data_IF_158366669633
#
_entry.id   IF_158366669633
#
_cell.length_a   1.000
_cell.length_b   1.000
_cell.length_c   1.000
_cell.angle_alpha   90.00
_cell.angle_beta   90.00
_cell.angle_gamma   90.00
#
_symmetry.space_group_name_H-M   'P 1'
#
loop_
_entity.id
_entity.type
_entity.pdbx_description
1 polymer ?
#
# COMPACT_ATOMS: atom_id res chain seq x y z
N UNK A 1 -16.74 36.52 -44.71
CA UNK A 1 -15.98 35.91 -45.87
C UNK A 1 -14.55 36.50 -45.27
N UNK A 2 -13.74 35.79 -43.90
CA UNK A 2 -12.17 36.24 -43.60
C UNK A 2 -11.47 34.85 -43.26
N UNK A 3 -11.41 34.25 -43.82
CA UNK A 3 -10.34 33.01 -44.30
C UNK A 3 -9.68 32.67 -45.19
N UNK A 4 -8.31 32.89 -44.49
CA UNK A 4 -7.21 32.56 -45.40
C UNK A 4 -5.62 33.41 -45.03
N UNK A 5 -5.18 33.14 -44.01
CA UNK A 5 -3.89 32.96 -43.86
C UNK A 5 -3.69 32.10 -42.35
N UNK A 6 -2.94 30.74 -42.92
CA UNK A 6 -2.70 30.07 -41.77
C UNK A 6 -1.49 29.51 -42.93
N UNK A 7 -0.42 30.00 -42.64
CA UNK A 7 1.20 28.81 -42.89
C UNK A 7 1.10 27.70 -42.21
N UNK A 8 1.18 26.60 -43.19
CA UNK A 8 1.48 25.04 -42.99
C UNK A 8 3.30 24.85 -43.07
N UNK A 9 3.60 24.50 -41.75
CA UNK A 9 5.01 23.92 -41.94
C UNK A 9 4.66 22.40 -40.98
N UNK A 10 5.59 21.72 -42.65
CA UNK A 10 5.43 19.98 -41.98
C UNK A 10 6.92 20.09 -41.28
N UNK A 11 7.14 19.35 -40.43
CA UNK A 11 8.10 18.75 -39.62
C UNK A 11 7.93 17.30 -39.13
N UNK A 12 9.00 16.39 -39.57
CA UNK A 12 9.36 15.16 -39.51
C UNK A 12 7.78 14.01 -39.62
N UNK A 13 7.09 14.61 -40.72
CA UNK A 13 5.39 14.04 -41.13
C UNK A 13 4.42 13.66 -40.30
N UNK A 14 4.49 14.84 -39.45
CA UNK A 14 3.30 15.05 -38.57
C UNK A 14 2.70 16.45 -38.97
N UNK A 15 1.38 16.34 -38.82
CA UNK A 15 0.80 18.34 -39.47
C UNK A 15 0.75 18.78 -37.99
N UNK A 16 1.15 19.40 -37.68
CA UNK A 16 0.91 20.96 -36.55
C UNK A 16 -0.13 22.04 -36.58
N UNK A 17 -1.13 21.70 -36.10
CA UNK A 17 -1.74 23.19 -35.64
C UNK A 17 -1.22 23.87 -35.09
N UNK A 18 -0.43 25.44 -35.40
CA UNK A 18 -0.66 26.26 -34.44
C UNK A 18 -1.82 27.33 -33.81
N UNK A 19 -1.35 26.58 -32.43
CA UNK A 19 -2.21 26.78 -31.54
C UNK A 19 -1.74 27.95 -30.82
N UNK A 20 -2.01 29.20 -30.69
CA UNK A 20 -1.47 30.83 -29.81
C UNK A 20 -1.39 30.38 -28.42
N UNK A 21 -1.61 28.74 -27.73
CA UNK A 21 -1.58 28.36 -26.66
C UNK A 21 -0.36 27.13 -26.36
N UNK A 22 0.25 27.21 -27.45
CA UNK A 22 1.41 26.36 -27.69
C UNK A 22 2.45 26.45 -26.85
N UNK A 23 2.32 26.86 -25.69
CA UNK A 23 3.02 27.22 -24.59
C UNK A 23 2.97 26.18 -23.28
N UNK A 24 1.62 26.37 -23.51
CA UNK A 24 0.74 25.23 -21.93
C UNK A 24 0.93 23.96 -22.90
N UNK A 25 0.52 23.41 -23.78
CA UNK A 25 0.69 22.25 -24.45
C UNK A 25 2.02 21.44 -24.74
N UNK A 26 3.40 22.09 -24.75
CA UNK A 26 4.46 22.01 -25.08
C UNK A 26 4.91 21.64 -23.42
N UNK A 27 4.45 22.64 -22.54
CA UNK A 27 4.76 21.83 -20.76
C UNK A 27 4.38 20.79 -20.41
N UNK A 28 2.99 21.08 -20.90
CA UNK A 28 2.30 19.35 -20.76
C UNK A 28 2.78 18.21 -21.41
N UNK A 29 3.20 17.94 -22.29
CA UNK A 29 4.07 16.99 -23.16
C UNK A 29 5.71 16.96 -22.30
N UNK A 30 6.16 18.09 -22.12
CA UNK A 30 7.38 17.59 -21.40
C UNK A 30 7.74 17.47 -19.97
N UNK A 31 6.47 17.29 -19.36
CA UNK A 31 5.90 17.37 -18.15
C UNK A 31 5.24 15.40 -18.28
N UNK A 32 4.51 15.30 -18.88
CA UNK A 32 4.72 13.61 -19.37
C UNK A 32 5.73 12.98 -19.84
N UNK A 33 6.66 13.63 -20.78
CA UNK A 33 7.96 12.91 -21.02
C UNK A 33 9.19 12.83 -19.69
N UNK A 34 9.00 13.89 -18.55
CA UNK A 34 9.72 13.93 -17.94
C UNK A 34 9.92 12.48 -16.98
N UNK A 35 9.58 11.71 -16.65
CA UNK A 35 9.85 10.17 -16.79
C UNK A 35 9.49 9.16 -17.73
N UNK A 36 10.67 8.25 -17.83
CA UNK A 36 10.10 7.04 -18.18
C UNK A 36 9.33 5.95 -17.89
N UNK A 37 8.68 4.66 -18.14
CA UNK A 37 7.93 3.55 -17.68
C UNK A 37 8.57 3.13 -16.81
N UNK A 38 9.62 2.92 -16.40
CA UNK A 38 10.64 2.50 -14.81
C UNK A 38 10.84 2.94 -14.25
N UNK A 39 11.21 4.35 -14.44
CA UNK A 39 10.73 5.45 -13.06
C UNK A 39 9.40 5.94 -13.12
N UNK A 40 8.37 5.46 -13.53
CA UNK A 40 6.89 6.14 -13.52
C UNK A 40 6.51 4.98 -12.40
N UNK A 41 6.87 3.53 -13.03
CA UNK A 41 6.18 2.64 -12.67
C UNK A 41 6.83 2.42 -11.05
N UNK A 42 7.87 2.92 -10.89
CA UNK A 42 8.75 2.86 -9.33
C UNK A 42 8.17 4.14 -8.52
N UNK A 43 7.46 5.05 -9.27
CA UNK A 43 6.98 6.14 -8.65
C UNK A 43 5.67 5.41 -7.99
N UNK A 44 4.70 4.82 -9.21
CA UNK A 44 3.64 4.00 -8.88
C UNK A 44 3.86 3.28 -7.62
N UNK A 45 4.48 1.90 -7.29
CA UNK A 45 5.14 1.18 -6.27
C UNK A 45 4.99 2.08 -5.19
N UNK A 46 6.14 3.56 -5.43
CA UNK A 46 6.27 4.03 -4.09
C UNK A 46 5.27 4.81 -3.26
N UNK A 47 4.58 5.23 -4.23
CA UNK A 47 3.50 6.22 -3.68
C UNK A 47 1.83 5.41 -3.46
N UNK A 48 2.16 4.18 -3.81
CA UNK A 48 1.21 3.30 -3.40
C UNK A 48 1.48 2.37 -2.09
N UNK A 49 2.49 2.35 -1.83
CA UNK A 49 3.10 1.85 -0.38
C UNK A 49 3.01 2.83 0.72
N UNK A 50 3.59 3.92 0.23
CA UNK A 50 3.60 5.58 0.88
C UNK A 50 1.72 5.47 1.68
N UNK A 51 0.63 5.58 0.65
CA UNK A 51 -0.59 5.99 0.71
C UNK A 51 -1.59 4.42 1.71
N UNK A 52 -0.70 3.32 1.64
CA UNK A 52 -1.22 2.52 2.09
C UNK A 52 -0.88 2.28 3.49
N UNK A 53 0.76 3.06 3.89
CA UNK A 53 1.28 3.26 5.05
C UNK A 53 0.37 4.23 6.32
N UNK A 54 -0.05 5.22 5.49
CA UNK A 54 -0.64 6.16 6.02
C UNK A 54 -2.05 5.94 6.40
N UNK A 55 -2.73 4.73 5.66
CA UNK A 55 -4.34 4.18 5.63
C UNK A 55 -4.03 3.50 7.05
N UNK A 56 -2.70 2.60 7.15
CA UNK A 56 -2.55 1.52 7.88
C UNK A 56 -2.46 2.54 9.51
N UNK A 57 -1.60 3.14 8.93
CA UNK A 57 -1.57 4.41 10.49
C UNK A 57 -2.51 4.89 11.09
N UNK A 58 -3.72 6.04 10.54
CA UNK A 58 -4.74 6.04 10.67
C UNK A 58 -5.91 5.10 11.28
N UNK A 59 -5.73 3.82 10.82
CA UNK A 59 -7.27 2.78 11.50
C UNK A 59 -6.70 2.34 12.56
N UNK A 60 -5.11 2.29 12.44
CA UNK A 60 -4.77 1.28 13.88
C UNK A 60 -5.00 2.19 14.73
N UNK A 61 -4.29 3.64 14.64
CA UNK A 61 -3.41 4.23 16.20
C UNK A 61 -4.49 5.76 16.13
N UNK A 62 -5.07 6.18 15.30
CA UNK A 62 -5.38 7.25 15.12
C UNK A 62 -6.95 7.36 14.88
N UNK A 63 -7.63 6.19 14.94
CA UNK A 63 -9.21 6.30 14.56
C UNK A 63 -10.00 5.99 16.12
N UNK A 64 -9.28 6.16 17.26
CA UNK A 64 -9.41 5.82 18.63
C UNK A 64 -10.07 4.38 19.40
N UNK A 65 -9.81 3.59 18.54
CA UNK A 65 -9.55 2.13 18.46
C UNK A 65 -8.56 1.67 19.35
N UNK A 66 -8.77 0.97 20.66
CA UNK A 66 -7.75 0.43 21.57
C UNK A 66 -6.99 -0.49 20.37
N UNK A 67 -5.52 -0.02 19.89
CA UNK A 67 -4.76 -1.44 19.19
C UNK A 67 -4.33 -2.18 20.13
N UNK A 68 -4.61 -2.36 21.09
CA UNK A 68 -3.99 -3.50 22.43
C UNK A 68 -4.45 -4.44 22.19
N UNK A 69 -3.49 -5.61 21.99
CA UNK A 69 -4.51 -7.19 21.90
C UNK A 69 -3.56 -7.89 23.66
N UNK A 70 -4.32 -9.07 22.92
CA UNK A 70 -3.64 -9.70 24.64
C UNK A 70 -2.38 -10.05 24.93
N UNK A 71 -1.27 -10.05 23.40
CA UNK A 71 -0.35 -10.26 23.98
C UNK A 71 0.78 -8.75 23.61
N UNK A 72 0.13 -8.12 23.29
CA UNK A 72 0.55 -6.25 22.95
C UNK A 72 -0.05 -5.65 23.36
N UNK A 73 0.38 -4.96 24.46
CA UNK A 73 -0.30 -3.74 25.06
C UNK A 73 0.37 -2.27 24.28
N UNK A 74 -0.40 -1.41 23.70
CA UNK A 74 0.20 -0.43 23.35
C UNK A 74 -0.78 0.85 24.85
N UNK A 75 0.64 1.74 24.86
CA UNK A 75 0.25 2.82 25.70
C UNK A 75 -0.09 4.06 24.51
N UNK A 76 -1.40 4.65 24.62
CA UNK A 76 -1.53 5.60 23.63
C UNK A 76 -0.97 6.98 24.88
N UNK A 77 0.62 7.36 24.26
CA UNK A 77 0.45 8.70 25.13
C UNK A 77 0.63 9.92 24.35
N UNK A 78 -0.21 10.04 22.91
CA UNK A 78 -0.05 10.71 22.37
C UNK A 78 -1.82 12.10 22.60
N UNK A 79 -1.32 13.35 22.81
CA UNK A 79 -2.49 14.31 23.24
C UNK A 79 -3.47 14.57 21.90
N UNK A 80 -4.45 14.76 22.40
CA UNK A 80 -5.69 14.95 21.57
C UNK A 80 -5.15 15.76 20.08
N UNK A 81 -4.45 16.63 20.46
CA UNK A 81 -3.59 17.89 19.67
C UNK A 81 -2.97 17.39 18.65
N UNK A 82 -2.05 16.40 19.30
CA UNK A 82 -1.04 15.67 18.37
C UNK A 82 -1.49 14.76 17.45
N UNK A 83 -2.73 13.70 18.13
CA UNK A 83 -3.88 12.96 17.15
C UNK A 83 -4.20 14.02 15.73
N UNK A 84 -4.62 15.35 16.44
CA UNK A 84 -5.18 16.42 15.34
C UNK A 84 -4.16 16.75 14.30
N UNK A 85 -2.93 17.30 14.82
CA UNK A 85 -1.66 17.61 13.79
C UNK A 85 -1.38 16.24 12.91
N UNK A 86 -1.29 14.95 13.16
CA UNK A 86 -1.37 13.71 12.35
C UNK A 86 -2.04 13.58 11.31
N UNK A 87 -3.39 14.02 12.02
CA UNK A 87 -4.48 13.60 10.75
C UNK A 87 -4.65 14.61 9.80
N UNK A 88 -4.53 15.96 10.02
CA UNK A 88 -4.08 16.69 9.39
C UNK A 88 -3.01 16.86 8.27
N UNK A 89 -1.94 16.36 8.62
CA UNK A 89 -0.31 15.79 7.87
C UNK A 89 -0.84 14.56 6.75
N UNK A 90 -1.59 13.92 7.68
CA UNK A 90 -1.81 12.81 6.88
C UNK A 90 -2.92 13.38 5.77
N UNK A 91 -3.41 14.02 6.22
CA UNK A 91 -4.46 14.37 4.69
C UNK A 91 -3.92 15.33 3.93
N UNK A 92 -2.67 16.13 3.90
CA UNK A 92 -2.06 16.63 3.13
C UNK A 92 -1.01 15.81 2.65
N UNK A 93 -0.44 15.20 2.99
CA UNK A 93 0.33 13.95 1.99
C UNK A 93 -0.73 13.32 1.12
N UNK A 94 -1.90 12.85 1.60
CA UNK A 94 -2.55 12.14 0.60
C UNK A 94 -3.01 13.56 -0.79
N UNK A 95 -3.27 14.67 -0.59
CA UNK A 95 -3.61 15.29 -1.35
C UNK A 95 -2.57 15.70 -2.16
N UNK A 96 -1.15 15.96 -1.87
CA UNK A 96 0.05 16.06 -2.74
C UNK A 96 0.42 14.58 -3.63
N UNK A 97 -0.13 13.47 -2.89
CA UNK A 97 -0.12 12.70 -3.40
C UNK A 97 -1.16 12.61 -4.80
N UNK A 98 -2.17 12.38 -4.32
CA UNK A 98 -2.95 12.51 -5.78
C UNK A 98 -3.21 13.99 -6.93
N UNK A 99 -2.11 14.76 -6.52
CA UNK A 99 -1.42 15.56 -7.18
C UNK A 99 -0.54 15.40 -7.75
N UNK A 100 0.41 14.75 -7.75
CA UNK A 100 1.48 13.56 -8.18
C UNK A 100 0.69 12.66 -9.03
N UNK A 101 -0.06 11.93 -8.86
CA UNK A 101 -1.12 10.85 -9.56
C UNK A 101 -1.53 11.53 -11.10
N UNK A 102 -1.94 12.38 -10.73
CA UNK A 102 -2.77 13.41 -11.78
C UNK A 102 -1.61 14.11 -12.66
N UNK A 103 -0.35 14.45 -12.53
CA UNK A 103 0.85 15.42 -12.86
C UNK A 103 1.67 13.96 -13.86
N UNK A 104 2.06 12.98 -13.42
CA UNK A 104 2.65 11.83 -13.81
C UNK A 104 1.67 10.90 -14.54
N UNK A 105 0.63 11.01 -14.49
CA UNK A 105 -0.85 10.06 -14.85
C UNK A 105 -0.37 8.79 -14.62
N UNK A 106 0.08 8.69 -13.21
CA UNK A 106 0.21 7.04 -12.48
C UNK A 106 -1.08 6.39 -12.34
N UNK A 107 -1.05 5.10 -12.84
CA UNK A 107 -1.86 4.31 -12.80
C UNK A 107 -2.23 3.77 -11.12
N UNK A 108 -3.22 3.97 -10.59
CA UNK A 108 -3.85 2.96 -9.26
C UNK A 108 -3.16 1.59 -9.13
N UNK A 109 -2.74 0.68 -7.85
CA UNK A 109 -2.03 -0.60 -8.13
C UNK A 109 -3.95 -1.34 -8.02
N UNK A 110 -4.30 -2.21 -8.91
CA UNK A 110 -5.26 -3.08 -8.50
C UNK A 110 -4.71 -4.11 -7.54
N UNK A 111 -5.07 -4.51 -6.60
CA UNK A 111 -4.70 -6.06 -5.43
C UNK A 111 -5.84 -6.22 -5.47
N UNK A 112 -6.01 -7.98 -5.51
CA UNK A 112 -7.19 -8.61 -5.28
C UNK A 112 -6.88 -9.34 -3.30
N UNK A 113 -8.10 -8.53 -2.74
CA UNK A 113 -8.29 -8.74 -1.47
C UNK A 113 -8.19 -10.24 -1.18
N UNK A 114 -8.60 -11.26 -2.03
CA UNK A 114 -8.64 -12.79 -1.50
C UNK A 114 -6.85 -12.77 -1.49
N UNK A 115 -6.01 -12.19 -2.42
CA UNK A 115 -4.67 -12.82 -2.42
C UNK A 115 -4.15 -12.08 -1.52
N UNK A 116 -4.15 -10.88 -1.02
CA UNK A 116 -3.62 -10.11 0.09
C UNK A 116 -4.35 -11.20 1.42
N UNK A 117 -5.09 -11.68 1.66
CA UNK A 117 -5.84 -12.44 2.90
C UNK A 117 -4.71 -13.61 2.59
N UNK A 118 -4.85 -14.38 1.05
CA UNK A 118 -4.35 -15.57 1.74
C UNK A 118 -2.91 -15.71 1.55
N UNK A 119 -2.29 -14.19 1.20
CA UNK A 119 -1.13 -14.28 1.79
C UNK A 119 -0.59 -13.63 3.10
N UNK A 120 -1.76 -13.14 4.27
CA UNK A 120 -1.31 -13.47 5.51
C UNK A 120 -2.22 -14.45 6.13
N UNK A 121 -3.18 -15.24 5.71
CA UNK A 121 -3.39 -16.74 6.64
C UNK A 121 -1.98 -17.79 6.35
N UNK A 122 -1.11 -17.71 5.70
CA UNK A 122 0.07 -18.26 4.81
C UNK A 122 0.37 -17.77 5.84
N UNK A 123 1.12 -16.45 6.07
CA UNK A 123 1.76 -15.96 7.05
C UNK A 123 1.59 -16.36 8.29
N UNK A 124 0.28 -16.22 8.88
CA UNK A 124 -0.04 -16.24 10.09
C UNK A 124 0.73 -18.22 10.42
N UNK A 125 0.26 -19.10 9.50
CA UNK A 125 0.47 -20.32 9.05
C UNK A 125 1.76 -20.81 9.82
N UNK A 126 2.71 -20.37 9.05
CA UNK A 126 4.02 -20.49 9.45
C UNK A 126 4.60 -19.77 10.49
N UNK A 127 3.94 -18.37 11.05
CA UNK A 127 4.94 -18.47 12.14
C UNK A 127 3.93 -19.35 13.54
N UNK A 128 2.98 -19.47 13.12
CA UNK A 128 2.38 -20.59 14.26
C UNK A 128 3.26 -22.10 14.73
N UNK A 129 3.43 -22.08 13.09
CA UNK A 129 3.75 -23.36 12.68
C UNK A 129 5.96 -23.37 13.31
N UNK A 130 6.28 -22.23 12.94
CA UNK A 130 7.53 -21.89 13.47
C UNK A 130 7.40 -22.08 15.20
N UNK A 131 6.68 -21.53 15.90
CA UNK A 131 6.87 -21.85 17.65
C UNK A 131 6.19 -22.90 17.89
N UNK A 132 6.32 -24.46 17.43
CA UNK A 132 6.13 -25.40 17.82
C UNK A 132 7.19 -25.97 19.23
N UNK A 133 6.97 -26.63 19.64
CA UNK A 133 8.40 -27.31 20.88
C UNK A 133 8.88 -27.63 19.74
N UNK A 134 8.86 -28.61 19.08
CA UNK A 134 9.82 -29.22 18.34
C UNK A 134 10.79 -28.23 17.26
N UNK A 135 10.39 -26.75 17.54
CA UNK A 135 11.36 -26.07 16.89
C UNK A 135 12.08 -25.12 17.33
N UNK A 136 11.35 -24.77 18.56
CA UNK A 136 12.23 -23.87 19.80
C UNK A 136 13.75 -24.67 20.14
N UNK A 137 13.96 -25.74 19.76
CA UNK A 137 15.46 -26.34 19.98
C UNK A 137 16.36 -25.34 19.90
N UNK A 138 16.44 -24.34 18.68
CA UNK A 138 17.15 -23.39 18.61
C UNK A 138 16.87 -22.45 19.29
N UNK A 139 16.68 -22.42 20.14
CA UNK A 139 16.45 -21.36 21.17
C UNK A 139 16.80 -21.34 22.37
N UNK A 140 17.36 -22.76 22.44
CA UNK A 140 17.54 -23.16 24.22
C UNK A 140 16.80 -24.72 24.34
N UNK A 141 17.43 -24.78 25.46
CA UNK A 141 17.03 -26.55 26.27
C UNK A 141 15.57 -26.17 26.52
N UNK A 142 14.50 -27.08 25.38
CA UNK A 142 13.21 -27.30 25.46
C UNK A 142 12.58 -28.17 26.40
N UNK A 143 12.15 -28.06 27.94
CA UNK A 143 11.33 -28.68 28.37
C UNK A 143 10.89 -29.39 27.83
N UNK A 144 10.82 -30.69 28.26
CA UNK A 144 10.09 -32.21 27.33
C UNK A 144 8.56 -32.26 27.47
N UNK A 145 7.88 -31.25 28.57
CA UNK A 145 6.74 -31.11 29.17
C UNK A 145 6.24 -30.27 27.74
N UNK A 146 6.49 -29.16 27.39
CA UNK A 146 6.59 -28.28 26.52
C UNK A 146 5.24 -28.16 25.66
N UNK A 147 5.47 -29.42 24.74
CA UNK A 147 4.98 -30.05 23.78
C UNK A 147 3.83 -30.60 24.24
N UNK A 148 3.10 -31.19 25.46
CA UNK A 148 1.92 -31.77 26.36
C UNK A 148 1.26 -29.93 26.31
N UNK A 149 1.95 -29.13 26.41
CA UNK A 149 0.84 -28.14 27.09
C UNK A 149 1.14 -26.74 25.82
N UNK A 150 1.92 -26.28 24.95
CA UNK A 150 2.07 -25.39 24.10
C UNK A 150 1.21 -25.92 23.16
N UNK A 151 1.34 -27.39 21.89
CA UNK A 151 1.51 -27.84 20.90
C UNK A 151 -0.20 -27.59 20.30
N UNK A 152 -0.95 -28.30 21.62
CA UNK A 152 -2.68 -28.38 21.73
C UNK A 152 -3.02 -27.30 21.11
N UNK A 153 -2.44 -25.81 21.83
CA UNK A 153 -3.21 -24.35 21.49
C UNK A 153 -2.38 -23.91 20.55
N UNK A 154 -0.99 -24.05 19.89
CA UNK A 154 -0.87 -23.76 19.18
C UNK A 154 -1.57 -24.39 17.52
N UNK A 155 -2.33 -26.24 17.66
CA UNK A 155 -2.77 -26.97 16.77
C UNK A 155 -4.56 -25.83 16.46
N UNK A 156 -4.82 -25.35 17.92
CA UNK A 156 -6.41 -24.98 17.36
C UNK A 156 -5.92 -23.52 16.77
N UNK A 157 -4.88 -22.75 17.11
CA UNK A 157 -4.85 -21.58 16.14
C UNK A 157 -4.68 -21.60 14.74
N UNK A 158 -4.03 -22.69 14.31
CA UNK A 158 -3.35 -23.61 12.84
C UNK A 158 -4.74 -24.08 12.38
N UNK A 159 -5.59 -24.48 12.91
CA UNK A 159 -7.06 -24.98 12.59
C UNK A 159 -7.68 -23.57 12.07
N UNK A 160 -8.08 -22.69 13.12
CA UNK A 160 -8.57 -21.69 12.81
C UNK A 160 -7.57 -20.54 11.89
N UNK A 161 -7.03 -20.88 11.55
CA UNK A 161 -5.99 -19.89 10.33
C UNK A 161 -6.31 -20.67 8.78
N UNK A 162 -6.67 -22.26 8.94
CA UNK A 162 -6.93 -22.90 7.92
C UNK A 162 -8.52 -22.81 7.77
N UNK A 163 -9.04 -22.49 8.54
CA UNK A 163 -10.82 -22.45 8.42
C UNK A 163 -11.15 -21.02 7.76
N UNK A 164 -10.52 -19.84 8.25
CA UNK A 164 -10.24 -18.67 7.56
C UNK A 164 -9.93 -18.66 5.93
N UNK A 165 -8.78 -19.30 5.85
CA UNK A 165 -8.44 -19.65 3.96
C UNK A 165 -9.21 -20.34 3.85
N UNK A 166 -9.86 -21.34 4.18
CA UNK A 166 -11.05 -22.10 3.29
C UNK A 166 -12.17 -20.95 2.89
N UNK A 167 -12.70 -19.75 3.41
CA UNK A 167 -13.74 -18.81 3.52
C UNK A 167 -13.42 -18.45 2.51
N UNK A 168 -12.06 -18.00 2.53
CA UNK A 168 -11.50 -17.24 0.58
C UNK A 168 -11.59 -17.93 -0.27
N UNK A 169 -10.98 -19.26 -0.45
CA UNK A 169 -11.23 -20.00 -1.24
C UNK A 169 -12.09 -20.57 -2.30
N UNK A 170 -13.06 -20.37 -1.65
CA UNK A 170 -14.27 -20.44 -2.42
C UNK A 170 -14.61 -19.69 -3.74
N UNK A 171 -14.34 -20.35 -4.73
CA UNK A 171 -14.78 -20.65 -6.21
C UNK A 171 -14.74 -21.23 -6.65
#
# INVERSE_FOLDING_TARGET
MFWLDREMEWLDGIMIWQCEDSGSAKLEIQRMMALNEPQRRRLEVTLGLIEQRLRELELLYLSGADPSGELVLVDNDLTEAEVEALTTLIGEMRQRIGRLRAEFELRPQQRHLRRILAALFSFFWSILHDCRSEKLGGTGRVDPALRQTLDPGLDDLIQLTQSMSRVIQRE
#
